data_IF_925126396584
#
_entry.id   IF_925126396584
#
_cell.length_a   1.000
_cell.length_b   1.000
_cell.length_c   1.000
_cell.angle_alpha   90.00
_cell.angle_beta   90.00
_cell.angle_gamma   90.00
#
_symmetry.space_group_name_H-M   'P 1'
#
loop_
_entity.id
_entity.type
_entity.pdbx_description
1 polymer ?
#
# COMPACT_ATOMS: atom_id res chain seq x y z
N UNK A 1 13.01 -0.72 29.21
CA UNK A 1 14.00 -1.81 28.66
C UNK A 1 13.03 -2.45 27.41
N UNK A 2 12.80 -1.99 26.54
CA UNK A 2 11.93 -2.51 25.37
C UNK A 2 12.43 -3.78 24.52
N UNK A 3 12.14 -5.03 24.41
CA UNK A 3 12.57 -6.54 23.94
C UNK A 3 13.45 -6.29 22.36
N UNK A 4 14.02 -7.10 22.76
CA UNK A 4 15.32 -7.27 21.20
C UNK A 4 14.22 -8.34 20.37
N UNK A 5 13.28 -8.33 20.33
CA UNK A 5 12.23 -8.98 19.29
C UNK A 5 11.61 -8.63 18.36
N UNK A 6 11.58 -7.33 17.92
CA UNK A 6 11.14 -6.71 16.73
C UNK A 6 12.52 -6.15 15.65
N UNK A 7 12.34 -7.36 15.01
CA UNK A 7 13.04 -7.40 13.65
C UNK A 7 11.77 -6.73 12.99
N UNK A 8 11.29 -5.31 13.32
CA UNK A 8 10.45 -5.15 12.31
C UNK A 8 10.71 -5.19 10.83
N UNK A 9 9.96 -5.88 10.16
CA UNK A 9 10.94 -5.50 8.18
C UNK A 9 10.09 -3.95 8.14
N UNK A 10 10.53 -3.50 8.10
CA UNK A 10 10.34 -1.94 7.78
C UNK A 10 10.34 -2.05 6.37
N UNK A 11 9.26 -0.85 5.51
CA UNK A 11 9.32 -0.70 4.26
C UNK A 11 10.75 0.00 4.25
N UNK A 12 11.53 -0.39 2.73
CA UNK A 12 12.85 -0.34 2.62
C UNK A 12 12.47 1.18 1.69
N UNK A 13 12.11 2.29 2.53
CA UNK A 13 11.69 3.64 1.40
C UNK A 13 12.75 4.07 0.19
N UNK A 14 14.02 3.99 0.45
CA UNK A 14 15.28 4.33 -0.45
C UNK A 14 14.87 3.34 -1.22
N UNK A 15 14.83 1.88 -1.64
CA UNK A 15 14.64 1.35 -2.57
C UNK A 15 12.98 1.38 -3.34
N UNK A 16 11.75 1.62 -2.74
CA UNK A 16 10.84 2.27 -3.05
C UNK A 16 10.84 3.45 -3.59
N UNK A 17 11.59 4.48 -3.31
CA UNK A 17 11.97 5.93 -4.33
C UNK A 17 12.37 4.84 -5.59
N UNK A 18 13.30 4.66 -5.49
CA UNK A 18 13.69 3.96 -6.74
C UNK A 18 12.66 3.10 -7.40
N UNK A 19 12.42 2.44 -6.84
CA UNK A 19 11.20 1.44 -7.81
C UNK A 19 9.82 2.79 -8.52
N UNK A 20 9.61 3.37 -7.73
CA UNK A 20 8.90 4.44 -7.81
C UNK A 20 9.27 5.54 -9.22
N UNK A 21 10.46 5.95 -9.61
CA UNK A 21 10.79 6.56 -10.53
C UNK A 21 10.40 6.20 -11.19
N UNK A 22 10.07 4.78 -12.08
CA UNK A 22 9.71 3.74 -13.13
C UNK A 22 8.30 4.34 -13.33
N UNK A 23 7.36 5.20 -12.31
CA UNK A 23 6.23 5.32 -12.70
C UNK A 23 5.95 6.84 -12.50
N UNK A 24 5.37 7.67 -13.18
CA UNK A 24 5.40 9.14 -13.34
C UNK A 24 4.20 9.66 -12.71
N UNK A 25 2.97 8.35 -12.43
CA UNK A 25 1.78 8.82 -11.76
C UNK A 25 2.21 9.18 -10.35
N UNK A 26 3.03 8.39 -9.56
CA UNK A 26 3.38 8.21 -8.45
C UNK A 26 4.88 9.60 -7.92
N UNK A 27 4.41 10.14 -6.49
CA UNK A 27 5.39 10.89 -6.01
C UNK A 27 6.26 9.84 -5.20
N UNK A 28 7.30 10.45 -5.28
CA UNK A 28 8.32 9.82 -3.95
C UNK A 28 8.30 10.23 -2.54
N UNK A 29 8.39 9.63 -1.83
CA UNK A 29 8.47 10.04 -0.76
C UNK A 29 9.29 10.75 0.21
N UNK A 30 8.96 11.74 0.85
CA UNK A 30 9.55 12.52 1.30
C UNK A 30 9.66 13.16 2.62
N UNK A 31 10.37 12.96 3.64
CA UNK A 31 10.88 13.21 4.93
C UNK A 31 9.52 13.77 5.85
N UNK A 32 8.81 14.55 5.16
CA UNK A 32 7.53 15.20 5.73
C UNK A 32 6.33 14.38 6.01
N UNK A 33 6.33 13.38 5.31
CA UNK A 33 5.48 12.13 5.13
C UNK A 33 5.51 11.43 6.70
N UNK A 34 4.41 11.55 7.09
CA UNK A 34 4.44 10.66 8.67
C UNK A 34 2.88 9.43 8.52
N UNK A 35 1.94 10.44 7.76
CA UNK A 35 0.82 10.06 7.90
C UNK A 35 0.68 8.13 7.92
N UNK A 36 0.81 6.92 8.45
CA UNK A 36 0.29 5.68 8.71
C UNK A 36 -0.46 5.15 9.36
N UNK A 37 -1.18 4.47 8.75
CA UNK A 37 -2.38 4.14 9.64
C UNK A 37 -1.78 2.64 10.31
N UNK A 38 -2.44 1.68 11.58
CA UNK A 38 -1.80 0.49 11.54
C UNK A 38 -3.22 -0.58 11.52
N UNK A 39 -2.67 -1.91 10.83
CA UNK A 39 -3.84 -3.29 11.41
C UNK A 39 -4.86 -2.86 9.72
N UNK A 40 -5.95 -3.36 10.15
CA UNK A 40 -7.03 -3.30 9.35
C UNK A 40 -6.88 -1.82 8.48
N UNK A 41 -7.05 -0.55 8.85
CA UNK A 41 -6.82 0.68 8.38
C UNK A 41 -5.60 0.59 7.47
N UNK A 42 -4.95 0.41 7.87
CA UNK A 42 -3.49 0.34 7.07
C UNK A 42 -4.11 -0.75 5.06
N UNK A 43 -4.26 -1.83 5.69
CA UNK A 43 -4.98 -2.13 4.63
C UNK A 43 -5.71 -2.34 3.65
N UNK A 44 -6.69 -1.32 4.22
CA UNK A 44 -7.88 -0.72 3.78
C UNK A 44 -7.47 0.15 3.09
N UNK A 45 -6.67 0.97 3.50
CA UNK A 45 -6.02 2.43 2.75
C UNK A 45 -4.79 1.72 1.52
N UNK A 46 -4.07 0.79 1.44
CA UNK A 46 -3.11 0.47 0.97
C UNK A 46 -4.03 -0.36 -0.63
N UNK A 47 -5.03 -1.46 -0.19
CA UNK A 47 -5.72 -2.24 -0.89
C UNK A 47 -6.56 -1.22 -1.81
N UNK A 48 -7.41 0.06 -1.49
CA UNK A 48 -8.18 0.51 -2.09
C UNK A 48 -8.11 2.05 -2.75
N UNK A 49 -6.69 2.54 -2.46
CA UNK A 49 -6.57 4.15 -2.50
C UNK A 49 -4.76 4.30 -3.10
N UNK A 50 -3.92 3.50 -2.27
CA UNK A 50 -2.66 2.97 -2.95
C UNK A 50 -2.22 2.93 -4.55
N UNK A 51 -1.44 3.64 -5.48
CA UNK A 51 -1.32 3.10 -6.39
C UNK A 51 -0.49 1.75 -6.35
N UNK A 52 -0.45 0.73 -7.11
CA UNK A 52 0.21 -0.35 -7.39
C UNK A 52 0.62 -0.90 -8.66
N UNK A 53 1.84 -1.61 -8.05
CA UNK A 53 2.63 -1.94 -9.55
C UNK A 53 1.62 -3.36 -9.80
N UNK A 54 0.61 -2.99 -10.68
CA UNK A 54 -0.37 -4.14 -10.70
C UNK A 54 0.44 -5.36 -11.86
N UNK A 55 1.41 -4.88 -12.67
CA UNK A 55 2.70 -5.19 -13.80
C UNK A 55 3.95 -6.06 -13.23
N UNK A 56 3.69 -5.60 -11.96
CA UNK A 56 4.86 -6.26 -10.80
C UNK A 56 5.69 -6.28 -11.90
N UNK A 57 6.46 -5.16 -12.21
CA UNK A 57 8.08 -4.84 -12.73
C UNK A 57 9.04 -4.66 -12.12
N UNK A 58 8.48 -3.99 -10.71
CA UNK A 58 9.55 -3.90 -9.64
C UNK A 58 9.35 -5.15 -8.53
N UNK A 59 8.75 -5.94 -8.48
CA UNK A 59 8.66 -6.82 -7.53
C UNK A 59 9.58 -7.86 -6.94
N UNK A 60 10.46 -7.51 -5.88
CA UNK A 60 11.40 -8.19 -5.36
C UNK A 60 11.63 -9.21 -3.87
N UNK A 61 12.24 -9.73 -3.88
CA UNK A 61 12.34 -9.91 -2.58
C UNK A 61 12.86 -8.73 -1.43
N UNK A 62 12.02 -8.94 -0.19
CA UNK A 62 12.15 -7.56 0.96
C UNK A 62 10.89 -6.71 0.69
N UNK A 63 10.08 -6.70 -0.70
CA UNK A 63 9.56 -6.06 -0.87
C UNK A 63 7.88 -6.33 -0.35
N UNK A 64 6.99 -5.07 0.56
CA UNK A 64 6.20 -4.90 1.20
C UNK A 64 5.37 -4.96 0.19
N UNK A 65 4.01 -5.72 0.44
CA UNK A 65 3.14 -6.03 -0.55
C UNK A 65 1.73 -6.46 0.35
N UNK A 66 0.92 -6.34 -0.47
CA UNK A 66 -0.48 -6.38 -0.06
C UNK A 66 -0.93 -7.79 -1.03
N UNK A 67 -1.48 -8.41 -0.43
CA UNK A 67 -1.87 -10.33 -0.72
C UNK A 67 -3.71 -10.81 0.08
N UNK A 68 -4.30 -11.27 -0.93
CA UNK A 68 -5.44 -12.36 -0.53
C UNK A 68 -4.92 -13.22 0.47
N UNK A 69 -5.03 -14.02 1.88
CA UNK A 69 -4.78 -14.42 2.71
C UNK A 69 -5.54 -15.79 2.57
N UNK A 70 -6.89 -15.47 2.33
CA UNK A 70 -7.85 -16.65 2.34
C UNK A 70 -8.87 -16.74 1.02
N UNK A 71 -9.14 -17.03 0.13
CA UNK A 71 -9.82 -17.00 -1.50
C UNK A 71 -11.16 -17.52 -1.05
N UNK A 72 -12.00 -16.76 -0.59
CA UNK A 72 -13.53 -17.47 -0.19
C UNK A 72 -14.05 -16.46 -1.30
N UNK A 73 -14.73 -17.32 -2.07
CA UNK A 73 -15.56 -17.42 -3.30
C UNK A 73 -16.92 -16.25 -2.81
N UNK A 74 -17.34 -16.09 -1.50
CA UNK A 74 -17.84 -15.00 -1.47
C UNK A 74 -17.32 -13.82 -0.27
N UNK A 75 -16.23 -13.84 0.37
CA UNK A 75 -15.69 -13.39 1.20
C UNK A 75 -14.28 -12.95 1.19
N UNK A 76 -13.31 -12.77 0.17
CA UNK A 76 -12.35 -12.83 0.28
C UNK A 76 -11.55 -12.15 1.32
N UNK A 77 -10.47 -12.63 2.07
CA UNK A 77 -9.61 -12.37 2.99
C UNK A 77 -8.02 -11.23 2.76
N UNK A 78 -8.08 -10.52 2.91
CA UNK A 78 -6.63 -9.63 2.64
C UNK A 78 -5.92 -9.36 3.61
N UNK A 79 -4.70 -9.18 3.48
CA UNK A 79 -3.92 -8.78 4.24
C UNK A 79 -2.39 -8.15 4.24
N UNK A 80 -1.47 -7.73 4.79
CA UNK A 80 -0.14 -7.78 4.21
C UNK A 80 1.00 -8.41 4.80
N UNK A 81 2.09 -8.41 3.86
CA UNK A 81 2.89 -9.27 4.58
C UNK A 81 4.37 -7.90 3.70
N UNK A 82 5.74 -9.06 4.01
CA UNK A 82 6.82 -8.81 3.35
C UNK A 82 6.99 -10.18 2.29
N UNK A 83 7.93 -10.11 1.29
CA UNK A 83 8.43 -10.63 0.12
C UNK A 83 9.49 -11.26 0.79
N UNK A 84 9.71 -13.25 1.54
CA UNK A 84 11.11 -13.72 1.67
C UNK A 84 11.60 -13.53 0.36
N UNK A 85 10.91 -14.48 -0.18
CA UNK A 85 11.64 -15.00 -1.34
C UNK A 85 10.51 -15.26 -2.54
N UNK A 86 11.20 -15.26 -3.96
CA UNK A 86 9.82 -15.56 -5.39
C UNK A 86 10.74 -16.69 -5.91
N UNK A 87 9.65 -17.63 -6.65
CA UNK A 87 10.08 -18.94 -7.33
C UNK A 87 9.66 -18.13 -8.65
N UNK A 88 10.10 -17.94 -9.69
CA UNK A 88 10.22 -16.78 -10.85
C UNK A 88 9.49 -18.31 -11.67
N UNK A 89 10.25 -19.74 -11.54
CA UNK A 89 9.50 -20.95 -12.42
C UNK A 89 8.17 -20.99 -12.15
N UNK A 90 8.25 -21.27 -10.52
CA UNK A 90 6.11 -21.44 -10.48
C UNK A 90 5.02 -20.53 -10.00
N UNK A 91 6.26 -19.42 -10.83
CA UNK A 91 5.17 -18.12 -10.45
C UNK A 91 4.90 -17.92 -9.15
N UNK A 92 5.48 -18.03 -7.74
CA UNK A 92 4.79 -18.17 -6.39
C UNK A 92 6.05 -16.89 -5.56
N UNK A 93 5.34 -16.64 -4.48
CA UNK A 93 5.87 -15.86 -3.82
C UNK A 93 5.97 -16.64 -2.33
N UNK A 94 6.86 -16.87 -1.53
CA UNK A 94 7.07 -17.00 0.15
C UNK A 94 7.01 -15.59 0.41
N UNK A 95 5.51 -15.40 1.37
CA UNK A 95 5.35 -14.05 1.60
C UNK A 95 5.20 -14.29 3.66
N UNK A 96 6.36 -13.18 4.33
CA UNK A 96 5.49 -12.95 5.87
C UNK A 96 4.87 -12.14 5.77
N UNK A 97 3.54 -13.19 6.26
CA UNK A 97 2.42 -12.39 6.80
C UNK A 97 2.70 -11.40 8.19
N UNK A 98 2.11 -10.29 8.17
CA UNK A 98 2.24 -9.10 9.38
C UNK A 98 1.87 -10.21 10.48
N UNK A 99 1.73 -10.10 11.76
CA UNK A 99 0.99 -11.08 12.60
C UNK A 99 -0.36 -10.36 13.62
N UNK A 100 -0.38 -9.12 12.91
CA UNK A 100 -1.97 -9.01 12.65
C UNK A 100 -3.01 -9.29 11.42
N UNK A 101 -2.72 -10.39 11.10
CA UNK A 101 -3.11 -11.00 10.02
C UNK A 101 -3.13 -12.56 10.27
N UNK A 102 -2.08 -13.00 10.75
CA UNK A 102 -2.28 -13.98 10.98
C UNK A 102 -3.03 -15.38 11.51
N UNK A 103 -3.64 -14.56 12.26
CA UNK A 103 -5.22 -15.38 12.81
C UNK A 103 -6.06 -15.77 12.18
N UNK A 104 -6.10 -15.30 10.89
CA UNK A 104 -7.18 -14.92 9.64
C UNK A 104 -6.58 -16.32 8.56
N UNK A 105 -5.32 -16.96 8.56
CA UNK A 105 -4.55 -17.87 7.77
C UNK A 105 -5.58 -19.22 8.13
N UNK A 106 -5.86 -19.97 7.00
CA UNK A 106 -6.93 -21.07 7.16
C UNK A 106 -6.12 -22.58 7.67
N UNK A 107 -4.65 -22.50 7.43
CA UNK A 107 -3.94 -24.03 8.08
C UNK A 107 -3.16 -23.36 9.14
N UNK A 108 -2.93 -24.39 10.27
CA UNK A 108 -2.58 -24.68 11.30
C UNK A 108 -0.60 -24.22 11.25
N UNK A 109 -0.18 -24.51 9.96
CA UNK A 109 1.07 -24.62 9.98
C UNK A 109 1.41 -23.26 9.35
N UNK A 110 0.89 -22.65 8.62
CA UNK A 110 0.53 -21.05 8.34
C UNK A 110 0.47 -20.19 9.59
N UNK A 111 0.02 -20.46 10.13
CA UNK A 111 -0.39 -19.67 11.48
C UNK A 111 1.04 -19.25 12.71
N UNK A 112 1.64 -20.77 12.62
CA UNK A 112 2.58 -20.57 13.43
C UNK A 112 3.85 -20.36 12.84
N UNK A 113 4.06 -20.39 11.68
CA UNK A 113 5.09 -19.77 10.77
C UNK A 113 4.92 -18.67 10.50
N UNK A 114 3.34 -18.27 9.86
CA UNK A 114 3.84 -16.95 9.42
C UNK A 114 3.98 -16.64 8.25
N UNK A 115 4.16 -18.00 7.94
CA UNK A 115 4.82 -17.98 5.92
C UNK A 115 3.53 -18.48 5.36
N UNK A 116 3.60 -17.55 4.14
CA UNK A 116 2.82 -18.43 3.46
C UNK A 116 3.23 -18.29 2.14
N UNK A 117 2.87 -19.28 1.35
CA UNK A 117 3.37 -19.20 -0.73
C UNK A 117 2.37 -18.98 -0.90
N UNK A 118 1.71 -18.02 -2.32
CA UNK A 118 0.95 -18.03 -2.98
C UNK A 118 1.25 -17.51 -3.91
N UNK A 119 0.55 -17.55 -5.03
CA UNK A 119 0.42 -16.94 -6.22
C UNK A 119 0.94 -15.65 -6.53
N UNK A 120 1.76 -15.21 -7.81
CA UNK A 120 2.35 -14.17 -7.96
C UNK A 120 0.94 -13.15 -8.45
N UNK A 121 -0.01 -13.69 -8.88
CA UNK A 121 -0.96 -13.05 -9.54
C UNK A 121 -2.23 -12.36 -8.44
N UNK A 122 -1.91 -12.81 -7.04
CA UNK A 122 -3.10 -12.38 -6.14
C UNK A 122 -2.50 -11.27 -4.70
N UNK A 123 -0.64 -10.84 -5.38
CA UNK A 123 0.00 -9.95 -4.79
C UNK A 123 -0.10 -8.67 -5.69
N UNK A 124 0.02 -8.00 -4.73
CA UNK A 124 -0.06 -6.40 -5.24
C UNK A 124 1.09 -5.89 -4.22
N UNK A 125 2.18 -4.87 -4.95
CA UNK A 125 2.57 -4.43 -4.72
C UNK A 125 2.50 -3.33 -4.35
N UNK A 126 2.05 -2.05 -3.15
CA UNK A 126 1.83 -0.54 -3.09
C UNK A 126 3.23 -0.27 -3.24
N UNK A 127 2.90 1.05 -4.24
CA UNK A 127 3.97 2.01 -4.14
C UNK A 127 3.86 3.28 -3.16
N UNK A 128 2.62 3.33 -2.92
CA UNK A 128 2.25 4.40 -1.97
C UNK A 128 1.76 3.65 -0.36
N UNK A 129 2.62 4.25 0.06
CA UNK A 129 2.50 3.86 1.56
C UNK A 129 2.39 4.66 2.62
N UNK A 130 2.54 6.19 2.12
CA UNK A 130 1.85 7.35 3.47
C UNK A 130 0.63 7.80 2.67
N UNK A 131 -0.15 8.45 3.40
CA UNK A 131 -1.38 8.70 2.92
C UNK A 131 -1.55 10.42 2.30
N UNK A 132 0.09 10.65 2.55
CA UNK A 132 -0.06 12.22 1.81
C UNK A 132 0.60 11.78 0.42
N UNK A 133 1.28 10.54 -0.18
CA UNK A 133 1.57 10.48 -0.98
C UNK A 133 0.06 10.69 -2.11
N UNK A 134 -0.95 9.69 -1.73
CA UNK A 134 -2.24 9.71 -2.26
C UNK A 134 -2.55 10.63 -2.06
N UNK A 135 -2.66 11.34 -1.28
CA UNK A 135 -2.81 13.08 -1.55
C UNK A 135 -2.47 13.71 -2.20
N UNK A 136 -1.03 13.64 -2.32
CA UNK A 136 -0.32 14.12 -3.30
C UNK A 136 -0.80 14.39 -4.77
N UNK A 137 -1.39 12.83 -5.08
CA UNK A 137 -1.42 11.97 -6.67
C UNK A 137 -2.52 12.89 -6.81
N UNK A 138 -3.82 12.81 -5.72
CA UNK A 138 -5.26 12.97 -5.94
C UNK A 138 -5.28 14.78 -6.44
N UNK A 139 -4.33 15.06 -5.15
CA UNK A 139 -4.72 16.73 -5.84
C UNK A 139 -3.98 17.30 -6.78
N UNK A 140 -2.86 16.52 -7.30
CA UNK A 140 -2.42 16.81 -9.15
C UNK A 140 -3.60 16.41 -9.83
N UNK A 141 -3.81 15.08 -9.83
CA UNK A 141 -5.32 14.82 -10.93
C UNK A 141 -6.23 15.62 -10.85
N UNK A 142 -6.96 16.11 -9.26
CA UNK A 142 -8.02 17.18 -9.25
C UNK A 142 -7.56 18.72 -10.10
N UNK A 143 -6.57 18.97 -9.98
CA UNK A 143 -5.88 20.14 -10.22
C UNK A 143 -5.59 20.31 -11.62
N UNK A 144 -5.44 19.02 -13.10
CA UNK A 144 -5.10 19.29 -13.74
C UNK A 144 -6.08 19.46 -14.91
N UNK A 145 -7.60 19.45 -14.50
CA UNK A 145 -9.00 19.72 -15.35
C UNK A 145 -8.69 21.33 -15.22
N UNK A 146 -8.21 22.20 -14.59
CA UNK A 146 -8.49 23.65 -14.59
C UNK A 146 -7.75 24.27 -15.70
N UNK A 147 -8.08 25.45 -16.23
CA UNK A 147 -7.52 25.64 -17.56
C UNK A 147 -6.45 26.64 -17.64
N UNK A 148 -6.15 26.77 -16.47
CA UNK A 148 -4.97 27.59 -16.40
C UNK A 148 -3.63 26.99 -15.51
N UNK A 149 -2.59 27.65 -15.72
CA UNK A 149 -1.47 26.59 -14.69
C UNK A 149 -1.22 27.67 -13.46
N UNK A 150 -2.24 28.57 -13.23
CA UNK A 150 -2.02 29.70 -11.89
C UNK A 150 -3.15 29.16 -10.87
N UNK A 151 -4.58 28.97 -11.78
CA UNK A 151 -5.62 27.64 -10.90
C UNK A 151 -5.31 26.53 -10.93
N UNK A 152 -4.26 25.64 -11.85
CA UNK A 152 -4.09 24.81 -11.45
C UNK A 152 -3.09 24.37 -10.15
N UNK A 153 -2.32 25.42 -10.19
CA UNK A 153 -1.25 25.31 -8.89
C UNK A 153 -2.27 26.11 -7.49
N UNK A 154 -3.26 26.93 -7.72
CA UNK A 154 -3.94 27.21 -6.50
C UNK A 154 -4.72 26.29 -5.70
N UNK A 155 -5.51 25.55 -7.25
CA UNK A 155 -6.65 24.11 -6.37
C UNK A 155 -5.54 23.01 -6.34
N UNK A 156 -4.36 22.84 -6.76
CA UNK A 156 -3.42 21.63 -6.17
C UNK A 156 -3.42 22.13 -4.99
N UNK A 157 -3.03 23.54 -4.31
CA UNK A 157 -2.79 23.58 -2.96
C UNK A 157 -4.04 23.78 -2.37
N UNK A 158 -5.04 24.23 -2.37
CA UNK A 158 -5.82 23.84 -1.43
C UNK A 158 -6.92 22.32 -1.65
N UNK A 159 -6.55 21.38 -2.05
CA UNK A 159 -6.64 19.90 -2.25
C UNK A 159 -5.93 19.21 -1.85
N UNK A 160 -4.77 19.94 -1.56
CA UNK A 160 -3.95 19.25 -0.98
C UNK A 160 -3.79 19.20 0.58
N UNK A 161 -4.00 20.84 1.08
CA UNK A 161 -4.29 21.12 2.11
C UNK A 161 -5.76 20.23 2.61
N UNK A 162 -6.72 19.78 2.22
CA UNK A 162 -7.96 19.29 2.25
C UNK A 162 -7.87 18.30 2.63
N UNK A 163 -6.72 17.56 1.48
CA UNK A 163 -6.84 15.85 1.89
C UNK A 163 -6.05 15.64 3.07
N UNK A 164 -5.13 16.03 2.81
CA UNK A 164 -4.00 15.97 4.29
C UNK A 164 -3.96 16.28 5.63
N UNK A 165 -4.73 17.26 5.52
CA UNK A 165 -5.28 17.21 6.91
C UNK A 165 -6.62 16.25 7.14
N UNK A 166 -7.12 15.54 6.55
CA UNK A 166 -7.55 14.15 6.36
C UNK A 166 -9.23 14.76 6.66
N UNK A 167 -9.79 15.99 6.09
CA UNK A 167 -11.07 16.72 6.33
C UNK A 167 -11.86 16.02 4.43
N UNK A 168 -11.17 16.02 3.87
CA UNK A 168 -11.66 14.86 2.65
C UNK A 168 -10.66 13.78 1.92
N UNK A 169 -11.91 12.59 2.21
CA UNK A 169 -11.05 11.44 1.92
C UNK A 169 -11.58 11.23 0.37
N UNK A 170 -11.42 11.19 -0.79
CA UNK A 170 -12.02 10.41 -1.85
C UNK A 170 -12.00 9.04 -1.83
N UNK A 171 -13.00 8.58 -2.08
CA UNK A 171 -13.32 7.03 -2.12
C UNK A 171 -13.10 6.65 -3.52
N UNK A 172 -12.86 5.39 -3.63
CA UNK A 172 -12.79 5.02 -4.77
C UNK A 172 -14.51 4.87 -5.60
N UNK A 173 -14.72 5.65 -6.49
CA UNK A 173 -15.62 5.28 -7.80
C UNK A 173 -16.69 5.98 -7.08
N UNK A 174 -17.12 7.15 -6.22
CA UNK A 174 -18.06 8.04 -6.56
C UNK A 174 -18.66 8.26 -5.29
N UNK A 175 -18.65 7.75 -3.81
CA UNK A 175 -19.24 7.41 -2.32
C UNK A 175 -17.97 8.07 -1.32
N UNK A 176 -18.27 9.11 -1.05
CA UNK A 176 -16.88 9.39 0.38
C UNK A 176 -17.42 8.57 1.25
N UNK A 177 -16.33 7.76 1.97
CA UNK A 177 -16.11 7.06 3.42
C UNK A 177 -15.60 8.46 4.51
N UNK A 178 -16.05 9.00 5.42
CA UNK A 178 -16.09 9.26 6.66
C UNK A 178 -15.11 8.39 7.17
N UNK A 179 -13.69 8.55 8.10
CA UNK A 179 -12.84 7.77 8.83
C UNK A 179 -13.12 8.16 10.03
N UNK A 180 -14.02 7.48 10.75
CA UNK A 180 -14.39 7.82 11.92
C UNK A 180 -14.83 6.46 12.73
#
# INVERSE_FOLDING_TARGET
MQSTKERSLAINVEQLNKDINVFPQVYPITPDMKTTHKGVSRLVMLDRYAFKDTEKKTLKAGDFVVLTIKEDPKFPARGTGFIIDIDEERRKAHIQVEESFVHVLEKEEERETGIIERPLSIIDKPLEVYYEQIAKRNATGLAEVESTEEKQKQWYQNFYQELSSLNFIPAGRGIIWCWF
#
